data_IF_786143249941
#
_entry.id   IF_786143249941
#
_cell.length_a   1.000
_cell.length_b   1.000
_cell.length_c   1.000
_cell.angle_alpha   90.00
_cell.angle_beta   90.00
_cell.angle_gamma   90.00
#
_symmetry.space_group_name_H-M   'P 1'
#
loop_
_entity.id
_entity.type
_entity.pdbx_description
1 polymer ?
#
# COMPACT_ATOMS: atom_id res chain seq x y z
N UNK A 1 -12.97 1.41 -13.21
CA UNK A 1 -11.76 1.88 -12.63
C UNK A 1 -12.46 1.16 -11.01
N UNK A 2 -11.74 0.28 -10.51
CA UNK A 2 -11.68 0.05 -9.18
C UNK A 2 -10.85 0.47 -7.88
N UNK A 3 -11.60 0.54 -6.73
CA UNK A 3 -10.50 0.69 -5.42
C UNK A 3 -10.18 -0.06 -4.73
N UNK A 4 -9.30 -0.36 -4.53
CA UNK A 4 -9.13 -0.99 -2.82
C UNK A 4 -8.05 -0.19 -2.42
N UNK A 5 -8.00 -0.66 -1.06
CA UNK A 5 -6.98 -0.51 0.21
C UNK A 5 -6.49 -1.31 0.47
N UNK A 6 -5.27 -1.29 1.12
CA UNK A 6 -4.37 -2.40 1.71
C UNK A 6 -3.75 -2.39 3.06
N UNK A 7 -3.93 -2.65 4.06
CA UNK A 7 -3.67 -2.44 5.09
C UNK A 7 -2.00 -3.28 5.30
N UNK A 8 -1.13 -2.87 6.11
CA UNK A 8 0.53 -2.93 6.13
C UNK A 8 0.83 -2.94 7.17
N UNK A 9 1.52 -3.70 7.60
CA UNK A 9 2.39 -3.85 8.80
C UNK A 9 4.03 -3.90 8.69
N UNK A 10 4.77 -3.10 9.43
CA UNK A 10 5.91 -3.07 8.78
C UNK A 10 6.71 -3.46 10.30
N UNK A 11 8.04 -3.60 9.82
CA UNK A 11 9.36 -3.68 11.17
C UNK A 11 9.50 -2.64 11.66
N UNK A 12 9.30 -2.24 12.88
CA UNK A 12 8.86 -1.40 13.84
C UNK A 12 10.49 -0.16 13.15
N UNK A 13 10.27 0.96 13.41
CA UNK A 13 10.83 1.93 12.42
C UNK A 13 11.60 2.10 11.19
N UNK A 14 10.81 1.21 10.92
CA UNK A 14 10.49 1.33 9.15
C UNK A 14 9.69 2.11 8.48
N UNK A 15 8.38 2.35 9.12
CA UNK A 15 6.92 3.06 8.70
C UNK A 15 7.35 4.11 8.17
N UNK A 16 8.60 4.82 7.95
CA UNK A 16 8.47 6.07 7.56
C UNK A 16 9.36 5.91 5.71
N UNK A 17 10.44 4.77 5.44
CA UNK A 17 10.91 4.50 5.13
C UNK A 17 9.89 3.70 3.54
N UNK A 18 8.93 2.27 4.29
CA UNK A 18 8.13 1.79 3.79
C UNK A 18 6.77 3.35 3.06
N UNK A 19 6.32 3.83 3.64
CA UNK A 19 5.92 4.70 3.21
C UNK A 19 6.39 5.69 2.14
N UNK A 20 7.55 6.14 2.14
CA UNK A 20 8.50 6.64 1.01
C UNK A 20 8.26 5.81 -0.51
N UNK A 21 8.83 4.14 -0.25
CA UNK A 21 8.56 3.30 -1.71
C UNK A 21 7.51 3.24 -1.82
N UNK A 22 5.96 2.80 -1.06
CA UNK A 22 4.84 2.72 -1.50
C UNK A 22 4.60 4.06 -2.49
N UNK A 23 4.28 5.48 -1.79
CA UNK A 23 4.11 6.30 -2.11
C UNK A 23 4.55 6.12 -4.06
N UNK A 24 5.71 6.08 -3.90
CA UNK A 24 6.26 6.25 -4.92
C UNK A 24 5.97 5.06 -6.24
N UNK A 25 4.84 3.80 -5.79
CA UNK A 25 4.57 3.19 -6.46
C UNK A 25 3.56 3.18 -8.20
N UNK A 26 3.83 2.10 -8.60
CA UNK A 26 2.42 2.42 -9.71
C UNK A 26 0.97 2.26 -8.99
N UNK A 27 -0.36 2.64 -9.67
CA UNK A 27 -1.30 2.39 -9.38
C UNK A 27 -1.62 2.77 -7.78
N UNK A 28 -0.68 3.51 -6.77
CA UNK A 28 -0.90 4.10 -5.49
C UNK A 28 -1.71 5.48 -5.28
N UNK A 29 -2.91 5.91 -5.25
CA UNK A 29 -3.55 7.13 -5.36
C UNK A 29 -3.09 7.62 -3.68
N UNK A 30 -3.60 7.16 -2.51
CA UNK A 30 -3.05 8.04 -1.83
C UNK A 30 -2.31 6.61 -0.87
N UNK A 31 -1.65 7.28 0.41
CA UNK A 31 -0.87 6.48 1.50
C UNK A 31 -0.57 7.43 2.64
N UNK A 32 -1.03 6.73 3.70
CA UNK A 32 -1.18 7.51 5.12
C UNK A 32 -0.73 6.62 5.77
N UNK A 33 0.24 6.97 7.29
CA UNK A 33 0.75 6.33 8.19
C UNK A 33 -0.45 6.21 9.27
N UNK A 34 -0.54 5.01 10.00
CA UNK A 34 -1.80 4.97 10.97
C UNK A 34 -0.92 4.52 12.16
N UNK A 35 -1.75 5.13 13.23
CA UNK A 35 -1.95 4.60 14.71
C UNK A 35 -2.38 3.30 14.65
N UNK A 36 -2.21 2.38 15.35
CA UNK A 36 -2.94 1.32 15.88
C UNK A 36 -2.68 0.07 15.38
N UNK A 37 -3.55 -0.98 14.85
CA UNK A 37 -3.07 -2.54 14.97
C UNK A 37 -2.31 -2.44 13.43
N UNK A 38 -2.51 -1.73 12.37
CA UNK A 38 -1.82 -1.59 11.14
C UNK A 38 -0.82 0.04 11.18
N UNK A 39 0.07 -0.05 10.59
CA UNK A 39 0.97 1.20 10.77
C UNK A 39 1.17 2.05 9.69
N UNK A 40 0.41 1.45 8.01
CA UNK A 40 0.26 1.95 6.62
C UNK A 40 -1.10 1.58 6.16
N UNK A 41 -1.89 2.51 5.73
CA UNK A 41 -2.78 2.42 4.94
C UNK A 41 -2.76 3.12 3.40
N UNK A 42 -2.88 2.25 2.77
CA UNK A 42 -2.67 2.71 0.84
C UNK A 42 -3.81 2.43 0.36
N UNK A 43 -4.38 3.38 -0.65
CA UNK A 43 -5.65 3.31 -1.76
C UNK A 43 -4.39 3.01 -2.90
N UNK A 44 -5.34 2.34 -3.64
CA UNK A 44 -4.58 1.93 -4.35
C UNK A 44 -5.77 2.23 -6.01
N UNK A 45 -5.89 2.40 -6.90
CA UNK A 45 -6.84 3.14 -8.03
C UNK A 45 -6.32 2.25 -9.40
N UNK A 46 -7.08 1.10 -10.06
CA UNK A 46 -6.47 0.71 -11.39
C UNK A 46 -7.99 0.38 -12.34
N UNK A 47 -7.79 0.26 -13.11
CA UNK A 47 -8.63 -0.32 -14.71
C UNK A 47 -9.60 -1.82 -14.00
N UNK A 48 -8.95 -2.35 -12.58
CA UNK A 48 -9.34 -3.84 -12.09
C UNK A 48 -9.08 -4.38 -11.19
N UNK A 49 -9.84 -4.77 -10.29
CA UNK A 49 -9.48 -5.29 -9.02
C UNK A 49 -8.32 -6.55 -9.21
N UNK A 50 -8.57 -6.97 -10.62
CA UNK A 50 -6.72 -7.68 -10.71
C UNK A 50 -5.81 -7.33 -10.87
N UNK A 51 -5.55 -5.90 -11.05
CA UNK A 51 -4.44 -5.07 -11.49
C UNK A 51 -3.94 -4.82 -9.63
N UNK A 52 -4.89 -4.09 -9.48
CA UNK A 52 -4.92 -4.11 -8.05
C UNK A 52 -3.91 -4.95 -7.40
N UNK A 53 -4.78 -6.65 -7.11
CA UNK A 53 -4.07 -7.81 -6.51
C UNK A 53 -2.61 -7.97 -6.74
N UNK A 54 -2.48 -8.06 -8.10
CA UNK A 54 -1.25 -8.09 -8.21
C UNK A 54 -0.25 -7.12 -8.06
N UNK A 55 -0.51 -5.74 -8.29
CA UNK A 55 0.49 -4.53 -8.00
C UNK A 55 0.76 -5.08 -5.79
N UNK A 56 -0.20 -5.55 -5.59
CA UNK A 56 -0.06 -5.90 -4.08
C UNK A 56 1.05 -6.74 -3.60
N UNK A 57 0.89 -8.09 -4.01
CA UNK A 57 1.73 -9.51 -4.22
C UNK A 57 3.05 -8.85 -4.82
N UNK A 58 2.85 -8.38 -5.98
CA UNK A 58 4.76 -7.87 -6.78
C UNK A 58 5.39 -7.12 -5.83
N UNK A 59 4.43 -6.41 -5.01
CA UNK A 59 5.44 -5.19 -4.21
C UNK A 59 5.20 -5.01 -2.86
N UNK A 60 4.00 -5.34 -2.04
CA UNK A 60 4.23 -4.99 -0.95
C UNK A 60 4.21 -6.54 0.39
N UNK A 61 4.30 -7.83 -0.44
CA UNK A 61 4.17 -9.12 0.07
C UNK A 61 5.59 -10.04 0.33
N UNK A 62 6.68 -8.90 -0.20
CA UNK A 62 7.77 -9.62 -0.56
C UNK A 62 8.47 -9.26 1.12
#
# INVERSE_FOLDING_TARGET
MAVGYVLINVAPGKEHEVYLAVKDMAHVADATLLFGDHDLIVKLEAESLATIAKSVVEAIRQ
#
